data_IF_153553644286
#
_entry.id   IF_153553644286
#
_cell.length_a   1.000
_cell.length_b   1.000
_cell.length_c   1.000
_cell.angle_alpha   90.00
_cell.angle_beta   90.00
_cell.angle_gamma   90.00
#
_symmetry.space_group_name_H-M   'P 1'
#
loop_
_entity.id
_entity.type
_entity.pdbx_description
1 polymer ?
#
# COMPACT_ATOMS: atom_id res chain seq x y z
N UNK A 1 -63.56 -9.49 -5.92
CA UNK A 1 -63.59 -7.99 -6.94
C UNK A 1 -62.08 -7.89 -6.79
N UNK A 2 -60.70 -8.43 -7.82
CA UNK A 2 -59.66 -8.02 -8.30
C UNK A 2 -59.43 -7.18 -8.73
N UNK A 3 -59.02 -6.39 -8.35
CA UNK A 3 -58.45 -4.70 -8.88
C UNK A 3 -57.42 -4.87 -9.66
N UNK A 4 -57.46 -5.05 -10.93
CA UNK A 4 -55.69 -4.76 -11.15
C UNK A 4 -55.27 -3.65 -11.30
N UNK A 5 -53.84 -3.37 -10.52
CA UNK A 5 -53.23 -2.38 -10.25
C UNK A 5 -52.30 -2.18 -11.91
N UNK A 6 -53.03 -0.77 -12.24
CA UNK A 6 -51.67 -0.54 -13.59
C UNK A 6 -50.49 -0.16 -13.57
N UNK A 7 -49.81 -1.67 -13.82
CA UNK A 7 -48.00 -1.42 -13.84
C UNK A 7 -47.62 0.06 -14.90
N UNK A 8 -47.11 0.64 -14.29
CA UNK A 8 -46.66 1.78 -15.26
C UNK A 8 -44.98 1.33 -15.45
N UNK A 9 -45.11 1.31 -16.74
CA UNK A 9 -43.09 0.84 -17.18
C UNK A 9 -42.41 1.46 -16.88
N UNK A 10 -41.63 2.40 -17.11
CA UNK A 10 -40.62 3.19 -16.78
C UNK A 10 -40.26 3.74 -18.51
N UNK A 11 -39.81 4.66 -18.68
CA UNK A 11 -39.66 5.04 -20.09
C UNK A 11 -38.02 5.06 -20.88
N UNK A 12 -38.15 4.49 -21.70
CA UNK A 12 -36.55 4.57 -22.68
C UNK A 12 -36.08 5.85 -21.85
N UNK A 13 -36.59 7.19 -22.52
CA UNK A 13 -36.13 8.40 -22.35
C UNK A 13 -35.84 8.70 -20.97
N UNK A 14 -36.88 7.98 -20.22
CA UNK A 14 -36.20 8.21 -18.60
C UNK A 14 -34.73 7.79 -18.16
N UNK A 15 -34.62 6.16 -18.83
CA UNK A 15 -33.21 5.94 -18.30
C UNK A 15 -32.58 5.99 -19.12
N UNK A 16 -32.44 6.66 -20.23
CA UNK A 16 -31.01 7.62 -21.33
C UNK A 16 -30.88 8.35 -20.03
N UNK A 17 -31.53 9.38 -19.76
CA UNK A 17 -31.47 10.63 -19.30
C UNK A 17 -30.25 10.21 -17.93
N UNK A 18 -30.87 9.47 -17.43
CA UNK A 18 -30.48 8.62 -16.37
C UNK A 18 -28.88 8.53 -16.16
N UNK A 19 -28.81 7.41 -17.47
CA UNK A 19 -27.49 7.10 -17.84
C UNK A 19 -26.37 8.36 -17.70
N UNK A 20 -26.95 9.10 -18.99
CA UNK A 20 -26.69 10.26 -18.96
C UNK A 20 -25.98 11.18 -18.22
N UNK A 21 -26.56 11.44 -17.03
CA UNK A 21 -25.99 12.24 -15.95
C UNK A 21 -24.71 11.17 -15.46
N UNK A 22 -24.92 10.29 -14.76
CA UNK A 22 -24.18 9.31 -14.03
C UNK A 22 -23.14 9.33 -15.05
N UNK A 23 -22.90 9.10 -16.46
CA UNK A 23 -21.80 9.26 -17.48
C UNK A 23 -20.73 10.54 -16.84
N UNK A 24 -21.52 11.54 -16.48
CA UNK A 24 -21.00 12.92 -16.45
C UNK A 24 -20.61 12.93 -15.40
N UNK A 25 -21.28 12.34 -14.42
CA UNK A 25 -20.43 12.32 -13.08
C UNK A 25 -19.40 11.12 -12.98
N UNK A 26 -19.29 10.43 -13.65
CA UNK A 26 -18.51 8.90 -13.47
C UNK A 26 -17.23 9.46 -13.92
N UNK A 27 -17.66 10.40 -15.38
CA UNK A 27 -15.67 11.21 -15.98
C UNK A 27 -15.21 12.11 -15.25
N UNK A 28 -15.49 12.73 -14.68
CA UNK A 28 -14.83 13.31 -13.50
C UNK A 28 -14.20 13.07 -12.16
N UNK A 29 -15.73 11.82 -11.78
CA UNK A 29 -15.06 11.36 -10.48
C UNK A 29 -14.02 10.49 -10.26
N UNK A 30 -14.00 9.01 -11.46
CA UNK A 30 -13.44 8.28 -11.65
C UNK A 30 -11.97 8.77 -11.33
N UNK A 31 -11.09 9.68 -12.42
CA UNK A 31 -9.96 9.97 -12.59
C UNK A 31 -9.47 10.64 -11.18
N UNK A 32 -10.62 11.58 -10.55
CA UNK A 32 -10.09 11.70 -8.69
C UNK A 32 -10.26 10.65 -7.65
N UNK A 33 -10.74 9.30 -7.85
CA UNK A 33 -10.87 8.71 -7.14
C UNK A 33 -9.16 7.94 -7.42
N UNK A 34 -8.92 7.66 -8.80
CA UNK A 34 -7.92 7.08 -9.13
C UNK A 34 -6.41 7.64 -8.15
N UNK A 35 -6.72 8.81 -8.28
CA UNK A 35 -5.04 9.25 -7.41
C UNK A 35 -5.56 9.57 -5.77
N UNK A 36 -6.43 9.60 -5.51
CA UNK A 36 -7.10 9.79 -4.11
C UNK A 36 -6.49 8.96 -3.17
N UNK A 37 -7.00 7.34 -4.16
CA UNK A 37 -6.53 5.83 -3.77
C UNK A 37 -4.72 5.76 -3.96
N UNK A 38 -3.95 6.35 -4.90
CA UNK A 38 -2.68 5.97 -5.14
C UNK A 38 -2.16 6.85 -3.95
N UNK A 39 -2.58 8.09 -3.17
CA UNK A 39 -2.21 8.47 -2.25
C UNK A 39 -2.46 8.11 -0.83
N UNK A 40 -3.65 7.61 -0.82
CA UNK A 40 -3.71 7.20 0.39
C UNK A 40 -2.30 5.70 0.00
N UNK A 41 -2.73 5.02 -0.79
CA UNK A 41 -1.75 3.46 -1.08
C UNK A 41 -0.41 3.99 -0.51
N UNK A 42 0.26 4.91 -1.02
CA UNK A 42 1.98 5.71 -0.60
C UNK A 42 1.90 6.33 0.86
N UNK A 43 0.59 6.82 1.31
CA UNK A 43 0.37 7.29 2.71
C UNK A 43 0.27 6.21 3.69
N UNK A 44 0.01 4.67 3.10
CA UNK A 44 -0.05 3.70 4.26
C UNK A 44 1.52 2.67 4.04
N UNK A 45 2.08 2.97 2.79
CA UNK A 45 3.20 2.58 3.02
C UNK A 45 4.01 3.41 3.47
N UNK A 46 4.25 4.47 3.58
CA UNK A 46 4.94 5.02 5.09
C UNK A 46 4.90 5.26 6.21
N UNK A 47 3.23 4.76 6.35
CA UNK A 47 3.36 4.45 8.02
C UNK A 47 3.51 3.51 8.13
N UNK A 48 3.47 1.96 7.25
CA UNK A 48 3.74 0.59 7.58
C UNK A 48 5.55 0.78 7.77
N UNK A 49 6.37 1.53 7.12
CA UNK A 49 7.53 1.66 6.91
C UNK A 49 7.93 2.40 8.30
N UNK A 50 7.13 3.11 9.12
CA UNK A 50 7.39 3.85 10.38
C UNK A 50 7.18 2.32 11.34
N UNK A 51 6.17 1.64 11.57
CA UNK A 51 6.08 0.41 12.02
C UNK A 51 7.07 -0.32 12.08
N UNK A 52 7.97 -0.70 11.09
CA UNK A 52 8.95 -1.25 10.48
C UNK A 52 10.27 -0.62 10.97
N UNK A 53 10.25 0.35 11.41
CA UNK A 53 11.12 1.59 11.87
C UNK A 53 11.45 0.79 13.36
N UNK A 54 9.88 1.16 14.11
CA UNK A 54 9.78 0.91 15.77
C UNK A 54 10.11 -0.46 15.78
N UNK A 55 9.73 -1.44 15.01
CA UNK A 55 10.27 -2.96 15.44
C UNK A 55 12.17 -3.15 14.97
N UNK A 56 12.63 -2.66 14.47
CA UNK A 56 13.79 -2.46 14.07
C UNK A 56 14.72 -1.93 14.96
N UNK A 57 14.17 -1.02 15.79
CA UNK A 57 14.57 -0.52 17.14
C UNK A 57 14.44 -1.22 18.28
N UNK A 58 13.42 -1.65 18.23
CA UNK A 58 13.31 -2.56 19.58
C UNK A 58 14.29 -3.95 19.36
N UNK A 59 14.25 -4.49 18.07
CA UNK A 59 15.19 -5.84 17.99
C UNK A 59 16.58 -5.26 18.39
N UNK A 60 16.47 -4.09 17.50
CA UNK A 60 18.53 -3.41 18.16
C UNK A 60 18.55 -3.69 19.39
N UNK A 61 17.79 -3.23 20.33
CA UNK A 61 17.54 -3.36 21.57
C UNK A 61 17.82 -4.34 22.52
N UNK A 62 17.29 -5.19 21.87
CA UNK A 62 16.89 -6.85 22.57
C UNK A 62 18.12 -7.85 21.95
N UNK A 63 18.30 -7.80 20.76
CA UNK A 63 19.49 -8.92 19.86
C UNK A 63 20.65 -8.20 19.66
N UNK A 64 21.05 -6.80 19.82
CA UNK A 64 22.08 -6.20 19.45
C UNK A 64 22.12 -6.10 18.10
N UNK A 65 20.87 -6.03 17.51
CA UNK A 65 21.39 -6.01 15.34
C UNK A 65 20.08 -5.46 15.31
N UNK A 66 19.94 -4.60 14.29
CA UNK A 66 18.74 -4.76 13.17
C UNK A 66 18.34 -6.34 12.86
N UNK A 67 17.01 -6.51 12.11
CA UNK A 67 16.24 -7.66 11.79
C UNK A 67 16.58 -7.62 10.30
N UNK A 68 16.57 -8.81 9.55
CA UNK A 68 16.11 -8.37 8.25
C UNK A 68 14.07 -8.61 8.27
N UNK A 69 13.87 -8.31 7.15
CA UNK A 69 12.08 -8.33 7.23
C UNK A 69 11.66 -9.78 7.14
N UNK A 70 11.58 -11.06 6.85
CA UNK A 70 11.13 -12.12 7.47
C UNK A 70 11.88 -12.37 8.96
N UNK A 71 12.83 -11.68 9.31
CA UNK A 71 12.74 -12.04 10.81
C UNK A 71 11.69 -11.40 11.51
N UNK A 72 11.70 -10.10 11.32
CA UNK A 72 10.79 -9.14 11.75
C UNK A 72 9.45 -9.70 11.83
N UNK A 73 8.82 -10.15 10.46
CA UNK A 73 7.68 -10.42 10.30
C UNK A 73 7.91 -11.99 10.83
N UNK A 74 8.62 -12.95 11.49
CA UNK A 74 8.24 -14.10 11.80
C UNK A 74 7.93 -13.42 13.42
N UNK A 75 8.92 -12.14 14.08
CA UNK A 75 8.58 -11.91 15.54
C UNK A 75 6.86 -11.74 15.38
N UNK A 76 6.52 -10.61 14.63
CA UNK A 76 4.67 -10.81 14.66
C UNK A 76 3.89 -11.39 14.23
N UNK A 77 4.29 -13.16 13.90
CA UNK A 77 3.20 -13.77 13.59
C UNK A 77 2.83 -13.39 12.05
N UNK A 78 4.08 -13.34 11.33
CA UNK A 78 2.99 -12.52 10.01
C UNK A 78 2.36 -11.87 9.87
N UNK A 79 1.87 -11.08 10.70
CA UNK A 79 1.05 -9.75 10.93
C UNK A 79 1.64 -8.43 9.79
N UNK A 80 3.03 -8.18 9.58
CA UNK A 80 3.35 -7.21 9.21
C UNK A 80 3.04 -7.65 7.26
N UNK A 81 2.82 -8.65 6.82
CA UNK A 81 2.40 -8.90 5.50
C UNK A 81 2.91 -10.10 5.16
N UNK A 82 2.50 -10.52 3.95
CA UNK A 82 2.80 -11.66 2.82
C UNK A 82 4.26 -12.12 2.27
N UNK A 83 5.22 -13.36 2.93
CA UNK A 83 6.16 -13.33 2.32
C UNK A 83 6.16 -13.94 0.72
N UNK A 84 6.95 -12.95 0.21
CA UNK A 84 7.58 -13.65 -0.87
C UNK A 84 8.67 -13.55 -1.52
N UNK A 85 9.58 -14.52 -1.27
CA UNK A 85 10.94 -14.51 -1.29
C UNK A 85 11.54 -13.80 -0.12
N UNK A 86 12.24 -13.38 -0.97
CA UNK A 86 13.17 -12.21 -0.09
C UNK A 86 12.31 -10.70 -0.09
N UNK A 87 10.86 -10.49 -0.18
CA UNK A 87 9.82 -9.78 -0.40
C UNK A 87 9.02 -9.60 0.68
N UNK A 88 8.30 -8.62 1.45
CA UNK A 88 6.81 -8.90 2.18
C UNK A 88 5.97 -8.01 1.56
N UNK A 89 4.85 -8.41 1.02
CA UNK A 89 3.92 -7.94 0.00
C UNK A 89 2.37 -7.64 0.90
N UNK A 90 2.13 -5.93 0.84
CA UNK A 90 0.83 -5.63 1.68
C UNK A 90 -0.08 -4.78 0.71
N UNK A 91 -1.40 -5.13 0.75
CA UNK A 91 -1.91 -4.48 -0.35
C UNK A 91 -1.53 -3.83 -1.13
N UNK A 92 -0.59 -3.69 -2.44
CA UNK A 92 0.14 -3.21 -3.20
C UNK A 92 1.31 -2.65 -3.18
N UNK A 93 1.58 -2.91 -1.87
CA UNK A 93 3.02 -2.61 -1.99
C UNK A 93 3.92 -3.72 -1.55
N UNK A 94 5.52 -3.26 -1.81
CA UNK A 94 6.26 -4.85 -1.14
C UNK A 94 7.11 -4.37 -0.18
N UNK A 95 7.99 -4.60 0.98
CA UNK A 95 9.02 -4.15 1.31
C UNK A 95 9.91 -5.01 1.21
N UNK A 96 11.23 -4.60 1.45
CA UNK A 96 12.73 -5.39 1.40
C UNK A 96 13.63 -4.73 2.03
N UNK A 97 14.47 -5.28 2.56
CA UNK A 97 15.65 -4.91 3.16
C UNK A 97 17.03 -4.92 1.97
N UNK A 98 17.56 -3.85 1.86
CA UNK A 98 18.45 -3.76 1.17
C UNK A 98 20.01 -3.45 2.26
N UNK A 99 20.80 -4.06 1.41
CA UNK A 99 20.58 -5.50 0.75
C UNK A 99 19.76 -6.26 0.85
N UNK A 100 19.18 -6.91 0.09
CA UNK A 100 18.24 -8.07 -0.26
C UNK A 100 18.42 -9.55 0.98
N UNK A 101 19.56 -9.88 0.87
CA UNK A 101 20.19 -10.64 2.04
C UNK A 101 21.34 -10.19 3.38
N UNK A 102 21.24 -9.17 3.69
CA UNK A 102 22.24 -8.57 5.17
C UNK A 102 22.82 -9.84 5.54
N UNK A 103 24.22 -9.70 5.87
CA UNK A 103 24.82 -10.45 7.20
C UNK A 103 24.62 -9.67 8.34
N UNK A 104 24.70 -10.59 8.94
CA UNK A 104 24.17 -10.03 10.81
C UNK A 104 25.56 -9.31 11.19
N UNK A 105 26.45 -8.85 10.75
CA UNK A 105 27.16 -7.91 10.98
C UNK A 105 27.41 -6.33 10.20
N UNK A 106 26.70 -6.73 8.90
CA UNK A 106 26.28 -5.01 8.63
C UNK A 106 25.11 -4.86 9.04
N UNK A 107 24.07 -5.65 9.70
CA UNK A 107 22.65 -5.33 10.63
C UNK A 107 23.25 -5.20 11.65
N UNK A 108 24.38 -5.11 12.34
CA UNK A 108 25.13 -4.25 13.70
C UNK A 108 24.81 -2.81 13.38
N UNK A 109 25.48 -2.37 12.70
CA UNK A 109 25.67 -0.88 12.33
C UNK A 109 24.77 -0.24 11.50
N UNK A 110 23.71 -0.24 10.37
CA UNK A 110 23.03 0.04 10.02
C UNK A 110 21.87 -0.73 9.11
N UNK A 111 20.59 -0.39 9.18
CA UNK A 111 19.39 -1.16 8.01
C UNK A 111 19.04 -0.04 6.76
N UNK A 112 18.59 -0.94 6.37
CA UNK A 112 17.52 -0.20 5.60
C UNK A 112 16.68 -1.19 4.53
N UNK A 113 15.38 -0.49 4.52
CA UNK A 113 13.99 -1.28 4.34
C UNK A 113 13.23 0.12 3.07
N UNK A 114 13.20 -0.57 2.25
CA UNK A 114 12.94 0.06 0.65
C UNK A 114 11.44 -0.65 0.80
N UNK A 115 10.51 0.55 0.70
CA UNK A 115 8.78 0.12 0.31
C UNK A 115 8.69 0.92 -1.14
N UNK A 116 7.92 -0.60 -2.19
CA UNK A 116 8.00 0.04 -3.74
C UNK A 116 6.70 -0.58 -4.10
N UNK A 117 5.84 0.10 -4.45
CA UNK A 117 4.09 0.34 -5.03
C UNK A 117 4.36 0.89 -6.27
N UNK A 118 3.30 0.73 -6.91
CA UNK A 118 2.68 1.30 -8.33
C UNK A 118 2.21 2.99 -8.21
N UNK A 119 2.50 3.89 -8.87
CA UNK A 119 1.69 5.18 -9.11
C UNK A 119 0.36 5.02 -9.60
N UNK A 120 -0.20 6.14 -10.11
CA UNK A 120 -1.88 6.20 -9.93
C UNK A 120 -1.96 5.47 -11.71
N UNK A 121 -0.75 5.76 -12.21
CA UNK A 121 -0.58 5.07 -13.71
C UNK A 121 -0.62 3.65 -13.84
N UNK A 122 -0.36 3.03 -12.71
CA UNK A 122 0.01 1.44 -12.76
C UNK A 122 1.12 1.13 -13.37
N UNK A 123 2.05 2.13 -13.76
CA UNK A 123 3.20 1.55 -14.50
C UNK A 123 4.33 2.52 -13.64
N UNK A 124 4.34 3.89 -12.97
CA UNK A 124 5.74 4.56 -12.45
C UNK A 124 5.56 4.17 -11.05
N UNK A 125 6.73 3.14 -10.82
CA UNK A 125 6.81 2.73 -9.26
C UNK A 125 7.51 4.05 -8.11
N UNK A 126 6.59 4.36 -7.19
CA UNK A 126 7.10 4.97 -6.17
C UNK A 126 8.26 4.03 -5.29
N UNK A 127 8.95 4.29 -4.64
CA UNK A 127 10.51 4.05 -4.02
C UNK A 127 10.53 4.67 -2.34
N UNK A 128 9.69 4.64 -1.72
CA UNK A 128 10.14 4.65 -0.15
C UNK A 128 11.33 3.79 0.90
N UNK A 129 12.43 4.81 1.38
CA UNK A 129 13.23 3.86 1.99
C UNK A 129 13.57 4.87 3.38
N UNK A 130 13.69 4.05 4.43
CA UNK A 130 13.34 4.26 5.44
C UNK A 130 15.28 3.68 6.21
N UNK A 131 15.72 4.51 6.98
CA UNK A 131 17.09 3.74 7.66
C UNK A 131 17.06 3.74 9.23
N UNK A 132 18.07 3.54 9.47
CA UNK A 132 18.51 3.78 11.28
C UNK A 132 18.31 5.24 11.40
N UNK A 133 18.33 6.10 10.81
CA UNK A 133 17.87 7.62 11.38
C UNK A 133 16.23 8.02 11.78
N UNK A 134 15.67 7.10 11.33
CA UNK A 134 14.20 6.94 11.08
C UNK A 134 13.31 8.19 10.27
N UNK A 135 14.49 8.51 9.29
CA UNK A 135 13.83 9.42 7.97
C UNK A 135 13.39 8.39 6.99
N UNK A 136 12.26 9.16 6.34
CA UNK A 136 11.54 8.28 5.47
C UNK A 136 11.90 9.36 3.82
N UNK A 137 12.81 8.84 3.12
CA UNK A 137 13.37 9.65 1.67
C UNK A 137 12.51 8.67 1.02
N UNK A 138 11.89 9.56 -0.12
CA UNK A 138 11.47 8.99 -1.21
C UNK A 138 12.59 9.12 -2.26
N UNK A 139 12.67 8.28 -3.29
CA UNK A 139 13.47 7.78 -4.64
C UNK A 139 13.35 7.95 -5.70
N UNK A 140 11.81 7.89 -6.13
CA UNK A 140 11.02 8.13 -7.42
C UNK A 140 10.15 8.80 -6.90
N UNK A 141 9.67 9.69 -8.02
CA UNK A 141 7.94 10.13 -8.15
C UNK A 141 7.03 8.82 -8.41
#
# INVERSE_FOLDING_TARGET
MYTRNPQRGFSLIELLIVVAIIGIICAIAVPSLIGARAAAQQATAQACLRVIHDNQVTMKVTVGRYGRISELNAIYNGNLGVMAGPTLRRQGYTFQTVPTSPSDAQLTGAYRVAATGMGPDGVTPFIFIVDETGIISQLSP
#
